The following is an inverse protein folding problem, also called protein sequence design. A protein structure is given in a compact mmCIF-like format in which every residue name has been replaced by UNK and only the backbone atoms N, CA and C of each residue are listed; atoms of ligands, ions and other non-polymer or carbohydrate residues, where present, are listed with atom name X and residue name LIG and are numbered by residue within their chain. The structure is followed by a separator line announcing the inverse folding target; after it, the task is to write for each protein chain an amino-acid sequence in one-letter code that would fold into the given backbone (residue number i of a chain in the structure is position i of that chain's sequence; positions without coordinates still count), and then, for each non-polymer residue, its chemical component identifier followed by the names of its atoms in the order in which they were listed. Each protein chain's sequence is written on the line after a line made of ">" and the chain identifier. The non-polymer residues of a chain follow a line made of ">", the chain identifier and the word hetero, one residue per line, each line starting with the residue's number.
data_IF_188196323273
#
_entry.id   IF_188196323273
#
_cell.length_a   1.000
_cell.length_b   1.000
_cell.length_c   1.000
_cell.angle_alpha   90.00
_cell.angle_beta   90.00
_cell.angle_gamma   90.00
#
_symmetry.space_group_name_H-M   'P 1'
#
loop_
_entity.id
_entity.type
_entity.pdbx_description
1 polymer ?
#
# COMPACT_ATOMS: atom_id res chain seq x y z
N UNK A 1 10.76 -7.15 35.46
CA UNK A 1 11.49 -8.01 34.68
C UNK A 1 11.16 -6.96 33.47
N UNK A 2 12.33 -6.45 33.27
CA UNK A 2 12.29 -5.06 31.76
C UNK A 2 12.40 -5.60 30.76
N UNK A 3 11.19 -5.00 29.79
CA UNK A 3 11.29 -5.76 28.73
C UNK A 3 12.61 -5.19 27.94
N UNK A 4 13.08 -6.64 26.88
CA UNK A 4 14.39 -6.03 25.63
C UNK A 4 14.08 -5.12 25.37
N UNK A 5 15.52 -4.10 25.66
CA UNK A 5 15.53 -3.10 24.61
C UNK A 5 16.61 -3.15 23.69
N UNK A 6 15.61 -3.53 22.43
CA UNK A 6 16.92 -3.54 20.48
C UNK A 6 15.96 -3.99 19.77
N UNK A 7 15.34 -2.76 19.38
CA UNK A 7 14.84 -2.55 18.11
C UNK A 7 16.05 -1.40 17.30
N UNK A 8 17.10 -2.19 16.92
CA UNK A 8 17.88 -1.11 15.69
C UNK A 8 17.14 -1.06 14.35
N UNK A 9 16.85 -0.14 14.03
CA UNK A 9 15.85 -0.01 12.53
C UNK A 9 17.31 0.17 11.81
N UNK A 10 17.50 -1.30 11.29
CA UNK A 10 18.81 -0.79 10.23
C UNK A 10 18.29 0.00 8.58
N UNK A 11 18.97 0.76 8.80
CA UNK A 11 18.89 2.05 7.58
C UNK A 11 19.21 0.66 6.01
N UNK A 12 18.05 0.32 5.57
CA UNK A 12 18.38 -0.23 4.25
C UNK A 12 17.64 -1.44 3.95
N UNK A 13 16.15 -1.50 4.12
CA UNK A 13 15.03 -1.52 3.45
C UNK A 13 14.87 -1.06 2.14
N UNK A 14 14.58 -1.68 0.88
CA UNK A 14 14.58 -1.38 -0.67
C UNK A 14 13.24 -2.05 -0.80
N UNK A 15 11.96 -0.95 -0.73
CA UNK A 15 11.19 -1.72 -1.15
C UNK A 15 10.58 -1.70 -2.85
N UNK A 16 10.22 -2.36 -3.63
CA UNK A 16 9.45 -2.28 -4.64
C UNK A 16 8.18 -2.22 -4.50
N UNK A 17 6.71 -1.91 -5.16
CA UNK A 17 5.59 -2.13 -5.43
C UNK A 17 5.39 -1.84 -6.97
N UNK A 18 4.46 -3.01 -7.71
CA UNK A 18 4.49 -3.18 -9.22
C UNK A 18 3.16 -2.56 -9.25
N UNK A 19 2.61 -1.58 -8.97
CA UNK A 19 1.22 -1.43 -8.86
C UNK A 19 0.71 -0.04 -8.72
N UNK A 20 -0.08 0.80 -9.17
CA UNK A 20 -0.92 2.10 -8.51
C UNK A 20 0.59 2.83 -7.93
N UNK A 21 0.83 4.50 -8.81
CA UNK A 21 0.90 5.43 -8.53
C UNK A 21 2.28 5.42 -7.68
N UNK A 22 3.59 5.48 -8.69
CA UNK A 22 4.69 6.11 -8.46
C UNK A 22 5.27 5.27 -6.57
N UNK A 23 4.97 3.87 -6.45
CA UNK A 23 5.84 3.31 -4.93
C UNK A 23 7.32 3.98 -5.16
N UNK A 24 8.10 4.34 -4.99
CA UNK A 24 9.25 4.70 -5.05
C UNK A 24 9.89 3.23 -5.75
N UNK A 25 9.96 3.45 -6.88
CA UNK A 25 10.78 2.78 -7.85
C UNK A 25 12.55 2.79 -7.49
N UNK A 26 13.38 2.64 -6.61
CA UNK A 26 14.38 2.30 -6.39
C UNK A 26 14.54 0.87 -7.62
N UNK A 27 14.55 1.10 -8.78
CA UNK A 27 14.46 -0.04 -9.95
C UNK A 27 15.81 0.66 -10.81
N UNK A 28 16.44 -0.57 -10.42
CA UNK A 28 18.00 -0.02 -11.58
C UNK A 28 17.62 0.44 -12.29
N UNK A 29 18.54 1.33 -12.39
CA UNK A 29 19.15 2.43 -13.59
C UNK A 29 20.55 1.96 -13.82
N UNK A 30 21.08 0.90 -14.60
CA UNK A 30 22.33 0.66 -14.90
C UNK A 30 23.18 1.69 -15.18
N UNK A 31 22.62 3.04 -15.50
CA UNK A 31 23.25 4.50 -15.81
C UNK A 31 23.18 5.08 -15.12
N UNK A 32 22.26 5.07 -13.69
CA UNK A 32 22.13 6.07 -12.88
C UNK A 32 23.51 5.55 -11.51
N UNK A 33 24.79 6.42 -11.69
CA UNK A 33 25.45 6.95 -10.37
C UNK A 33 24.98 6.97 -8.96
N UNK A 34 25.09 5.79 -8.09
CA UNK A 34 23.89 6.10 -6.69
C UNK A 34 24.02 4.87 -6.13
N UNK A 35 23.12 3.64 -6.38
CA UNK A 35 22.61 2.67 -5.64
C UNK A 35 22.71 1.46 -6.00
N UNK A 36 23.93 0.89 -6.11
CA UNK A 36 23.92 -0.73 -6.50
C UNK A 36 22.92 -1.53 -5.57
N UNK A 37 21.51 -1.96 -5.75
CA UNK A 37 21.21 -3.33 -5.06
C UNK A 37 21.38 -4.32 -5.48
N UNK A 38 21.72 -5.26 -4.57
CA UNK A 38 22.18 -6.66 -4.71
C UNK A 38 20.63 -7.35 -4.70
N UNK A 39 19.85 -7.11 -3.89
CA UNK A 39 18.50 -8.05 -3.17
C UNK A 39 17.79 -6.50 -3.27
N UNK A 40 16.08 -7.37 -3.39
CA UNK A 40 14.97 -6.34 -2.80
C UNK A 40 14.61 -7.39 -2.12
N UNK A 41 13.81 -6.01 -0.51
CA UNK A 41 13.41 -7.10 0.54
C UNK A 41 11.92 -7.19 0.56
N UNK A 42 11.32 -6.77 -0.09
CA UNK A 42 9.87 -6.86 -0.79
C UNK A 42 9.77 -6.65 -2.09
N UNK A 43 8.79 -7.54 -2.74
CA UNK A 43 8.08 -7.04 -4.09
C UNK A 43 6.70 -7.66 -3.83
N UNK A 44 5.96 -6.44 -3.98
CA UNK A 44 4.21 -6.87 -4.43
C UNK A 44 3.39 -6.76 -5.82
N UNK A 45 2.69 -7.94 -6.08
CA UNK A 45 2.00 -7.38 -6.85
C UNK A 45 0.99 -6.48 -6.57
N UNK A 46 0.69 -5.03 -6.94
CA UNK A 46 -0.29 -4.62 -7.16
C UNK A 46 -1.70 -4.55 -8.15
N UNK A 47 -2.29 -3.82 -8.63
CA UNK A 47 -3.27 -3.90 -9.62
C UNK A 47 -2.69 -3.48 -10.45
N UNK A 48 -3.31 -4.18 -12.10
CA UNK A 48 -2.85 -3.86 -13.46
C UNK A 48 -2.89 -2.20 -13.63
N UNK A 49 -1.59 -1.70 -13.76
CA UNK A 49 -1.26 -0.37 -15.04
C UNK A 49 -0.11 -0.45 -15.59
N UNK A 50 -0.48 0.12 -16.64
CA UNK A 50 0.63 0.29 -17.69
C UNK A 50 1.56 1.05 -17.13
N UNK A 51 3.27 0.71 -17.27
CA UNK A 51 4.37 1.30 -17.05
C UNK A 51 5.08 1.55 -18.08
N UNK A 52 5.43 2.86 -18.04
CA UNK A 52 6.49 3.38 -19.42
C UNK A 52 8.01 3.12 -18.75
N UNK A 53 8.76 2.72 -19.46
CA UNK A 53 10.34 2.66 -19.17
C UNK A 53 11.28 2.55 -18.25
N UNK A 54 12.50 2.59 -18.14
CA UNK A 54 13.27 1.43 -19.02
C UNK A 54 14.68 0.69 -17.97
N UNK A 55 15.05 -0.58 -18.33
CA UNK A 55 16.01 -1.36 -17.48
C UNK A 55 15.99 -2.76 -17.80
N UNK A 56 16.89 -3.68 -18.74
CA UNK A 56 16.93 -4.95 -18.42
C UNK A 56 15.65 -5.82 -19.11
N UNK A 57 15.48 -5.87 -20.11
CA UNK A 57 14.51 -6.12 -20.70
C UNK A 57 13.62 -7.82 -20.49
N UNK A 58 14.61 -8.93 -20.65
CA UNK A 58 13.71 -9.95 -20.07
C UNK A 58 13.50 -10.59 -18.71
N UNK A 59 14.17 -10.52 -17.55
CA UNK A 59 13.15 -10.18 -16.44
C UNK A 59 12.20 -9.18 -16.19
N UNK A 60 12.56 -7.98 -16.63
CA UNK A 60 11.54 -6.95 -16.49
C UNK A 60 10.48 -7.34 -17.29
N UNK A 61 10.61 -7.47 -18.58
CA UNK A 61 9.15 -8.29 -19.24
C UNK A 61 8.61 -9.26 -19.18
N UNK A 62 8.91 -10.44 -18.47
CA UNK A 62 8.41 -11.63 -17.21
C UNK A 62 7.50 -10.89 -16.10
N UNK A 63 8.27 -10.13 -15.00
CA UNK A 63 8.14 -9.66 -14.13
C UNK A 63 6.76 -8.26 -14.28
N UNK A 64 6.75 -8.28 -15.44
CA UNK A 64 5.87 -6.51 -16.12
C UNK A 64 4.47 -7.29 -16.73
N UNK A 65 5.12 -8.46 -17.45
CA UNK A 65 3.79 -9.47 -17.88
C UNK A 65 2.91 -9.78 -16.98
N UNK A 66 3.88 -10.53 -15.80
CA UNK A 66 3.12 -10.95 -14.30
C UNK A 66 2.64 -10.01 -13.64
N UNK A 67 3.28 -9.30 -13.36
CA UNK A 67 2.92 -8.35 -12.43
C UNK A 67 1.66 -6.82 -13.01
N UNK A 68 1.83 -6.86 -14.34
CA UNK A 68 1.54 -6.10 -14.42
C UNK A 68 -0.09 -6.48 -15.65
N UNK A 69 -0.87 -6.82 -15.41
CA UNK A 69 -1.78 -6.86 -15.59
C UNK A 69 -2.92 -6.51 -17.72
N UNK A 70 -1.73 -6.60 -17.90
CA UNK A 70 -2.19 -5.59 -19.44
C UNK A 70 -1.64 -6.41 -20.23
N UNK A 71 -1.92 -6.91 -21.07
CA UNK A 71 -1.84 -7.69 -22.62
C UNK A 71 -0.96 -6.48 -22.91
N UNK A 72 0.34 -7.41 -23.24
CA UNK A 72 1.52 -7.02 -23.84
C UNK A 72 1.31 -6.56 -25.59
N UNK A 73 0.54 -6.86 -26.12
CA UNK A 73 -0.46 -6.98 -27.42
C UNK A 73 -0.73 -5.77 -27.89
N UNK A 74 -1.80 -5.61 -26.96
CA UNK A 74 -2.96 -4.25 -26.56
C UNK A 74 -3.09 -3.36 -25.92
N UNK A 75 -1.81 -3.64 -25.09
CA UNK A 75 -1.66 -2.56 -23.93
C UNK A 75 -2.90 -2.41 -22.90
N UNK A 76 -3.92 -3.21 -23.34
CA UNK A 76 -5.52 -3.41 -22.44
C UNK A 76 -5.06 -3.90 -21.05
N UNK A 77 -6.16 -3.54 -19.99
CA UNK A 77 -6.00 -4.63 -18.96
C UNK A 77 -6.37 -5.86 -19.34
N UNK A 78 -5.94 -6.58 -18.68
CA UNK A 78 -6.54 -8.62 -18.66
C UNK A 78 -7.40 -8.26 -17.84
N UNK A 79 -9.00 -8.69 -18.21
CA UNK A 79 -10.45 -9.22 -17.13
C UNK A 79 -9.15 -9.85 -15.78
N UNK A 80 -10.30 -9.72 -15.18
CA UNK A 80 -10.06 -10.30 -13.72
C UNK A 80 -10.05 -12.20 -14.08
N UNK A 81 -10.93 -12.43 -14.79
CA UNK A 81 -11.03 -14.32 -15.12
C UNK A 81 -9.90 -14.78 -16.52
N UNK A 82 -9.26 -14.02 -16.80
CA UNK A 82 -8.48 -14.20 -18.26
C UNK A 82 -6.79 -14.16 -17.74
N UNK A 83 -6.18 -15.18 -18.39
CA UNK A 83 -4.97 -15.25 -18.16
C UNK A 83 -3.97 -14.58 -18.57
N UNK A 84 -3.02 -14.04 -18.33
CA UNK A 84 -2.62 -14.71 -16.56
C UNK A 84 -3.98 -13.83 -15.43
N UNK A 85 -3.96 -14.84 -14.94
CA UNK A 85 -4.96 -14.39 -13.69
C UNK A 85 -3.93 -14.07 -12.34
N UNK A 86 -4.51 -13.37 -11.40
CA UNK A 86 -3.61 -13.20 -10.12
C UNK A 86 -3.22 -13.89 -9.45
N UNK A 87 -3.61 -15.25 -9.59
CA UNK A 87 -2.95 -16.85 -8.90
C UNK A 87 -1.55 -16.78 -9.81
N UNK A 88 -1.69 -17.34 -11.52
CA UNK A 88 -1.02 -17.73 -12.12
C UNK A 88 0.49 -16.36 -11.86
N UNK A 89 0.08 -15.19 -11.78
CA UNK A 89 1.16 -14.29 -11.45
C UNK A 89 1.70 -14.70 -10.42
N UNK A 90 1.04 -15.34 -9.05
CA UNK A 90 1.21 -15.29 -7.94
C UNK A 90 2.88 -16.42 -8.01
N UNK A 91 2.16 -17.46 -8.61
CA UNK A 91 2.91 -18.66 -9.01
C UNK A 91 4.14 -18.29 -9.36
N UNK A 92 3.71 -17.51 -10.37
CA UNK A 92 5.48 -17.20 -11.00
C UNK A 92 6.19 -16.25 -10.05
N UNK A 93 5.87 -15.06 -9.37
CA UNK A 93 6.61 -14.51 -8.13
C UNK A 93 6.78 -15.50 -7.15
N UNK A 94 6.86 -16.49 -6.94
CA UNK A 94 6.93 -17.40 -5.65
C UNK A 94 8.35 -17.83 -6.36
N UNK A 95 8.39 -17.96 -7.63
CA UNK A 95 9.65 -18.56 -8.58
C UNK A 95 10.92 -17.73 -7.93
N UNK A 96 10.43 -16.19 -7.57
CA UNK A 96 11.73 -14.93 -7.69
C UNK A 96 12.42 -15.43 -6.11
N UNK A 97 11.68 -16.11 -5.09
CA UNK A 97 12.22 -16.51 -3.64
C UNK A 97 13.77 -16.77 -4.06
N UNK A 98 13.81 -18.68 -4.69
CA UNK A 98 15.17 -19.09 -5.42
C UNK A 98 16.29 -18.20 -5.91
N UNK A 99 15.79 -17.07 -6.43
CA UNK A 99 16.89 -16.57 -7.21
C UNK A 99 17.74 -15.50 -6.25
N UNK A 100 17.04 -15.47 -4.87
CA UNK A 100 18.21 -14.59 -3.91
C UNK A 100 17.73 -13.78 -4.10
N UNK A 101 17.36 -12.83 -5.34
CA UNK A 101 17.21 -11.70 -5.27
C UNK A 101 15.62 -10.91 -5.05
N UNK A 102 14.94 -11.44 -4.22
CA UNK A 102 13.77 -11.10 -3.44
C UNK A 102 14.04 -12.06 -2.27
N UNK A 103 14.02 -11.29 -0.91
CA UNK A 103 13.53 -12.15 -0.08
C UNK A 103 12.36 -12.68 0.70
N UNK A 104 11.72 -11.24 0.42
CA UNK A 104 9.68 -11.45 0.72
C UNK A 104 8.98 -11.37 -0.33
N UNK A 105 7.67 -11.38 -0.86
CA UNK A 105 6.82 -11.69 -1.59
C UNK A 105 5.81 -11.25 -0.74
N UNK A 106 4.40 -10.32 -1.57
CA UNK A 106 3.64 -10.09 -0.96
C UNK A 106 2.73 -8.79 -1.91
N UNK A 107 0.96 -8.89 -1.98
CA UNK A 107 0.24 -8.62 -2.56
C UNK A 107 0.17 -6.92 -2.19
N UNK A 108 -0.53 -6.18 -3.25
CA UNK A 108 -0.92 -5.08 -2.81
C UNK A 108 -2.53 -4.85 -3.25
N UNK A 109 -3.58 -4.74 -2.25
CA UNK A 109 -4.87 -3.69 -3.18
C UNK A 109 -5.52 -5.06 -3.06
N UNK A 110 -5.29 -6.48 -2.15
CA UNK A 110 -5.99 -7.33 -2.01
C UNK A 110 -7.14 -7.35 -1.12
N UNK A 111 -8.36 -7.44 -1.23
CA UNK A 111 -9.89 -7.51 -0.74
C UNK A 111 -9.34 -9.17 0.22
N UNK A 112 -10.28 -9.39 1.36
CA UNK A 112 -10.17 -10.18 1.81
C UNK A 112 -11.00 -11.34 0.98
N UNK A 113 -11.79 -11.27 -0.05
CA UNK A 113 -12.23 -11.62 -1.28
C UNK A 113 -10.89 -12.45 -2.28
N UNK A 114 -10.12 -11.55 -2.52
CA UNK A 114 -8.90 -11.82 -3.14
C UNK A 114 -7.65 -12.77 -2.52
N UNK A 115 -8.23 -12.72 -0.67
CA UNK A 115 -6.81 -13.79 -0.41
C UNK A 115 -7.72 -15.04 -0.12
N UNK A 116 -8.86 -14.93 -0.23
CA UNK A 116 -9.24 -16.26 0.23
C UNK A 116 -9.21 -17.14 -1.51
N UNK A 117 -8.62 -16.34 -2.43
CA UNK A 117 -8.58 -17.03 -3.59
C UNK A 117 -7.51 -17.60 -4.20
N UNK A 118 -6.45 -16.25 -3.32
CA UNK A 118 -5.07 -16.58 -3.25
C UNK A 118 -4.50 -17.73 -2.26
N UNK A 119 -4.61 -17.13 -0.90
CA UNK A 119 -3.85 -18.14 -0.11
C UNK A 119 -4.53 -19.30 -0.08
N UNK A 120 -5.32 -20.49 -0.55
CA UNK A 120 -5.19 -22.10 -0.88
C UNK A 120 -4.12 -22.24 -1.91
N UNK A 121 -3.91 -21.49 -3.08
CA UNK A 121 -3.27 -21.76 -3.89
C UNK A 121 -1.20 -21.30 -3.86
N UNK A 122 -1.45 -20.41 -2.49
CA UNK A 122 -0.25 -20.32 -2.45
C UNK A 122 0.92 -21.89 -2.05
N UNK A 123 2.29 -21.89 -2.69
CA UNK A 123 3.22 -22.44 -2.34
C UNK A 123 4.18 -22.43 -0.97
N UNK A 124 4.28 -21.01 -0.93
CA UNK A 124 4.99 -20.26 0.50
C UNK A 124 3.89 -20.16 1.21
N UNK A 125 5.00 -20.12 2.07
CA UNK A 125 3.79 -20.18 3.64
C UNK A 125 3.48 -19.00 4.12
N UNK A 126 4.13 -17.64 3.79
CA UNK A 126 3.51 -16.44 3.90
C UNK A 126 3.52 -15.39 3.34
N UNK A 127 2.44 -15.35 2.72
CA UNK A 127 2.26 -13.75 2.01
C UNK A 127 3.46 -12.45 3.07
N UNK A 128 4.06 -12.24 2.56
CA UNK A 128 4.81 -11.00 3.65
C UNK A 128 3.80 -9.66 3.12
N UNK A 129 3.00 -8.80 4.14
CA UNK A 129 2.80 -7.62 4.28
C UNK A 129 2.02 -7.49 3.30
N UNK A 130 0.80 -7.61 2.96
CA UNK A 130 -0.16 -6.71 2.21
C UNK A 130 0.05 -4.92 2.65
N UNK A 131 0.30 -4.36 1.28
CA UNK A 131 0.05 -3.34 0.89
C UNK A 131 -1.57 -2.86 0.77
N UNK A 132 -1.86 -2.04 1.41
CA UNK A 132 -3.15 -1.50 1.52
C UNK A 132 -3.77 0.00 1.48
N UNK A 133 -4.32 0.40 1.28
CA UNK A 133 -4.80 2.05 1.50
C UNK A 133 -5.18 1.90 3.10
N UNK A 134 -4.95 2.66 3.69
CA UNK A 134 -4.90 2.55 5.67
C UNK A 134 -5.06 4.19 6.14
N UNK A 135 -6.40 4.11 6.28
CA UNK A 135 -6.07 5.92 7.41
C UNK A 135 -7.45 5.73 8.14
N UNK A 136 -7.75 6.75 8.95
CA UNK A 136 -9.09 6.87 9.29
C UNK A 136 -10.07 6.51 8.92
N UNK A 137 -10.64 7.05 7.86
CA UNK A 137 -11.84 7.48 6.59
C UNK A 137 -11.69 6.05 6.02
N UNK A 138 -10.72 5.50 6.37
CA UNK A 138 -10.09 3.54 5.50
C UNK A 138 -10.03 2.70 6.23
N UNK A 139 -10.66 2.48 7.31
CA UNK A 139 -9.76 1.95 8.81
C UNK A 139 -9.32 -0.24 8.19
N UNK A 140 -10.33 -0.15 7.41
CA UNK A 140 -9.90 -1.51 6.98
C UNK A 140 -10.42 -2.56 8.16
N UNK A 141 -10.83 -2.51 9.24
CA UNK A 141 -10.90 -3.28 10.52
C UNK A 141 -11.31 -4.55 10.28
N UNK A 142 -12.03 -5.20 9.33
CA UNK A 142 -12.35 -6.63 8.89
C UNK A 142 -11.20 -7.27 8.02
N UNK A 143 -11.06 -6.45 6.97
CA UNK A 143 -9.32 -7.02 6.54
C UNK A 143 -8.29 -7.15 7.76
N UNK A 144 -8.18 -6.33 8.66
CA UNK A 144 -7.23 -5.61 9.53
C UNK A 144 -7.40 -7.35 10.63
N UNK A 145 -8.43 -7.71 11.26
CA UNK A 145 -9.03 -8.58 11.85
C UNK A 145 -8.62 -10.37 11.08
N UNK A 146 -9.28 -10.31 9.89
CA UNK A 146 -8.82 -11.57 8.66
C UNK A 146 -7.47 -11.60 8.65
N UNK A 147 -6.26 -10.50 8.25
CA UNK A 147 -4.78 -10.91 8.15
C UNK A 147 -3.84 -10.86 9.29
N UNK A 148 -4.62 -10.68 10.23
CA UNK A 148 -4.60 -10.96 11.88
C UNK A 148 -4.30 -12.41 12.13
N UNK A 149 -5.78 -12.74 12.34
CA UNK A 149 -5.53 -14.27 12.20
C UNK A 149 -4.95 -15.41 11.77
N UNK A 150 -4.82 -14.83 10.33
CA UNK A 150 -3.65 -15.49 8.96
C UNK A 150 -2.50 -15.37 9.29
N UNK A 151 -1.67 -14.96 10.60
CA UNK A 151 -1.10 -13.92 11.01
C UNK A 151 0.18 -13.48 9.63
N UNK A 152 -0.65 -12.83 9.25
CA UNK A 152 -0.50 -11.63 8.06
C UNK A 152 -0.26 -10.17 8.06
N UNK A 153 0.91 -9.52 8.43
CA UNK A 153 1.07 -8.22 8.55
C UNK A 153 0.67 -7.35 7.87
N UNK A 154 0.40 -6.36 7.80
CA UNK A 154 -0.30 -5.02 7.13
C UNK A 154 0.51 -3.59 7.21
N UNK A 155 0.63 -3.43 5.62
CA UNK A 155 1.37 -2.02 5.37
C UNK A 155 0.19 -1.00 5.15
N UNK A 156 -0.04 0.04 5.60
CA UNK A 156 -0.83 1.38 5.14
C UNK A 156 -0.30 2.41 4.25
N UNK A 157 -0.57 1.84 2.65
CA UNK A 157 -0.20 3.50 2.12
C UNK A 157 -1.44 4.11 2.23
N UNK A 158 -0.97 5.69 1.61
CA UNK A 158 -1.71 6.72 1.84
C UNK A 158 -1.90 6.99 2.95
N UNK A 159 -1.16 6.97 3.83
CA UNK A 159 -1.91 7.00 5.38
C UNK A 159 -2.16 8.63 6.36
N UNK A 160 -1.80 9.46 5.00
CA UNK A 160 -2.41 10.75 5.61
C UNK A 160 -3.29 11.48 4.40
N UNK A 161 -3.55 10.42 3.52
CA UNK A 161 -4.36 10.72 2.03
C UNK A 161 -3.45 11.50 1.47
N UNK A 162 -3.90 11.96 0.19
CA UNK A 162 -3.14 12.48 -1.42
C UNK A 162 -3.68 14.07 -0.55
N UNK A 163 -2.34 15.16 -1.29
CA UNK A 163 -2.51 16.53 -1.39
C UNK A 163 -3.14 17.24 -0.17
N UNK A 164 -4.03 17.99 -0.64
CA UNK A 164 -4.58 18.26 0.75
C UNK A 164 -5.56 17.85 1.42
N UNK A 165 -5.18 16.98 2.01
CA UNK A 165 -6.18 15.51 2.30
C UNK A 165 -6.79 16.20 3.57
N UNK A 166 -8.26 15.54 3.45
CA UNK A 166 -9.17 16.77 4.13
C UNK A 166 -9.42 15.64 5.87
N UNK A 167 -8.61 14.62 5.46
CA UNK A 167 -8.67 14.05 7.08
C UNK A 167 -7.61 14.87 8.35
N UNK A 168 -6.44 15.18 7.50
CA UNK A 168 -5.32 16.82 7.97
C UNK A 168 -6.35 17.67 8.80
N UNK A 169 -7.62 18.06 8.31
CA UNK A 169 -8.08 19.14 8.45
C UNK A 169 -9.57 18.55 9.48
N UNK A 170 -9.64 17.91 10.07
CA UNK A 170 -10.80 17.26 10.66
C UNK A 170 -10.26 18.24 12.17
N UNK A 171 -11.46 18.80 12.55
CA UNK A 171 -11.61 18.87 14.10
C UNK A 171 -10.94 18.57 15.09
N UNK A 172 -11.08 17.01 15.12
CA UNK A 172 -10.51 15.58 16.47
C UNK A 172 -9.31 16.09 16.14
N UNK A 173 -8.19 16.59 14.88
CA UNK A 173 -6.94 16.13 14.81
C UNK A 173 -6.28 17.50 15.00
N UNK A 174 -7.08 18.53 15.35
CA UNK A 174 -6.56 20.62 16.04
C UNK A 174 -6.66 20.18 16.76
N UNK A 175 -7.78 19.49 17.70
CA UNK A 175 -7.50 19.32 19.43
C UNK A 175 -6.60 18.09 19.84
N UNK A 176 -6.53 17.24 19.07
CA UNK A 176 -5.31 16.26 19.25
C UNK A 176 -4.65 16.85 18.92
N UNK A 177 -4.19 17.57 18.26
CA UNK A 177 -2.75 18.56 18.03
C UNK A 177 -2.19 19.20 19.10
N UNK A 178 -3.16 19.87 19.45
CA UNK A 178 -2.92 20.63 20.54
C UNK A 178 -2.62 20.27 21.83
N UNK A 179 -3.41 19.15 22.18
CA UNK A 179 -3.37 18.40 23.85
C UNK A 179 -1.82 17.14 23.46
N UNK A 180 -1.21 16.88 22.71
CA UNK A 180 -0.31 16.23 21.99
C UNK A 180 0.95 16.88 22.01
N UNK A 181 0.99 18.51 21.57
CA UNK A 181 1.43 19.06 20.51
C UNK A 181 2.34 18.35 20.00
N UNK A 182 1.93 18.22 19.08
CA UNK A 182 2.32 16.87 17.67
C UNK A 182 1.42 17.80 16.56
N UNK A 183 1.87 17.57 15.17
CA UNK A 183 1.41 17.66 13.93
C UNK A 183 0.30 16.97 13.79
N UNK A 184 -0.88 16.98 13.44
CA UNK A 184 -2.22 15.90 12.20
C UNK A 184 -1.78 14.69 12.09
N UNK A 185 -0.26 14.68 11.28
CA UNK A 185 0.29 13.74 10.68
C UNK A 185 0.77 13.11 11.64
N UNK A 186 1.99 13.15 12.49
CA UNK A 186 2.16 12.22 13.33
C UNK A 186 1.18 11.85 14.31
N UNK A 187 0.36 12.20 14.50
CA UNK A 187 -1.11 11.70 15.03
C UNK A 187 -1.77 10.37 14.63
N UNK A 188 -1.85 10.58 12.95
CA UNK A 188 -2.38 9.76 12.55
C UNK A 188 -1.19 8.47 11.88
N UNK A 189 -0.12 9.04 11.87
CA UNK A 189 0.81 7.88 11.56
C UNK A 189 1.20 6.65 13.07
N UNK A 190 0.92 7.99 14.02
CA UNK A 190 0.77 6.78 15.52
C UNK A 190 -0.06 5.76 15.79
N UNK A 191 -1.44 6.46 14.96
CA UNK A 191 -2.63 5.57 15.51
C UNK A 191 -2.67 4.57 14.37
N UNK A 192 -2.24 4.50 13.43
CA UNK A 192 -1.40 3.51 11.98
C UNK A 192 -0.56 2.13 13.22
N UNK A 193 0.63 2.76 13.59
CA UNK A 193 1.77 1.71 14.26
C UNK A 193 0.95 1.04 15.44
N UNK A 194 0.25 2.05 16.41
CA UNK A 194 -0.51 1.55 17.63
C UNK A 194 -1.33 0.33 17.28
N UNK A 195 -1.97 0.63 16.01
CA UNK A 195 -2.90 -1.09 15.10
C UNK A 195 -1.80 -2.09 14.89
N UNK A 196 -0.90 -2.13 14.82
CA UNK A 196 -0.08 -2.77 14.89
C UNK A 196 0.30 -2.65 13.04
N UNK A 197 -0.09 -2.12 12.98
CA UNK A 197 0.24 -1.86 10.76
C UNK A 197 2.01 -1.05 10.61
N UNK A 198 2.45 -1.63 9.66
CA UNK A 198 3.44 -0.55 8.97
C UNK A 198 2.45 0.40 8.84
N UNK A 199 2.92 1.60 8.38
CA UNK A 199 2.77 3.17 7.81
C UNK A 199 3.92 3.43 6.94
N UNK A 200 3.52 4.16 5.68
CA UNK A 200 4.39 4.95 4.92
C UNK A 200 4.34 5.85 4.46
N UNK A 201 4.21 6.90 4.63
CA UNK A 201 4.06 8.26 4.42
C UNK A 201 5.07 8.78 3.29
N UNK A 202 4.52 9.87 2.31
CA UNK A 202 5.61 9.99 1.38
C UNK A 202 5.83 11.45 1.60
N UNK A 203 7.10 11.37 1.78
CA UNK A 203 7.81 13.31 1.78
C UNK A 203 8.46 13.45 1.14
N UNK A 204 8.47 14.76 0.36
CA UNK A 204 10.08 15.63 -0.28
C UNK A 204 10.73 16.32 1.04
N UNK A 205 10.41 16.90 1.61
CA UNK A 205 10.30 17.73 2.72
C UNK A 205 11.16 16.69 4.22
N UNK A 206 12.33 17.43 4.11
CA UNK A 206 12.90 16.63 5.67
C UNK A 206 12.61 17.35 6.46
N UNK A 207 11.74 18.49 7.12
CA UNK A 207 11.13 18.32 8.21
C UNK A 207 9.87 17.66 8.34
N UNK A 208 9.49 17.40 7.46
CA UNK A 208 7.98 16.57 7.35
C UNK A 208 8.61 15.17 7.62
N UNK A 209 9.81 14.69 6.99
CA UNK A 209 10.04 13.27 7.69
C UNK A 209 10.77 13.15 8.52
N UNK A 210 11.36 14.19 8.94
CA UNK A 210 11.72 14.10 10.70
C UNK A 210 10.38 13.64 11.00
N UNK A 211 9.37 14.49 11.48
CA UNK A 211 8.33 14.31 12.08
C UNK A 211 7.30 13.16 11.31
N UNK A 212 7.54 12.70 10.57
CA UNK A 212 6.52 10.99 10.21
C UNK A 212 7.53 10.61 10.94
N UNK A 213 8.68 10.30 11.72
CA UNK A 213 9.25 9.52 12.28
C UNK A 213 9.18 9.29 13.96
N UNK A 214 8.44 10.61 14.43
CA UNK A 214 8.38 11.38 15.38
C UNK A 214 6.67 10.57 16.10
N UNK A 215 6.69 9.05 16.04
CA UNK A 215 5.59 8.37 16.57
C UNK A 215 6.23 8.39 18.05
N UNK A 216 4.33 8.47 18.63
CA UNK A 216 4.46 7.99 19.95
C UNK A 216 3.26 7.53 20.22
N UNK A 217 2.19 7.02 21.69
CA UNK A 217 1.50 6.73 21.78
C UNK A 217 0.18 7.75 22.23
N UNK A 218 -0.51 7.38 21.54
CA UNK A 218 -2.13 7.54 21.65
C UNK A 218 -2.74 7.25 22.79
N UNK A 219 -2.96 7.95 23.71
CA UNK A 219 -4.65 7.34 24.54
C UNK A 219 -5.53 6.82 23.90
N UNK A 220 -6.16 5.93 24.73
CA UNK A 220 -7.08 4.24 24.17
C UNK A 220 -8.61 5.58 23.47
N UNK A 221 -9.17 6.18 24.85
CA UNK A 221 -9.88 7.32 24.43
C UNK A 221 -9.62 8.11 22.96
N UNK A 222 -8.42 8.66 22.70
CA UNK A 222 -8.12 8.91 21.28
C UNK A 222 -8.05 8.08 20.20
N UNK A 223 -7.35 6.85 20.27
CA UNK A 223 -7.26 5.90 19.39
C UNK A 223 -8.69 5.52 19.01
N UNK A 224 -9.51 5.80 19.96
CA UNK A 224 -11.16 4.80 19.14
C UNK A 224 -11.49 6.47 18.73
N UNK A 225 -11.30 7.71 19.21
CA UNK A 225 -12.01 8.46 18.89
C UNK A 225 -11.36 8.76 17.04
N UNK A 226 -10.27 8.58 17.09
CA UNK A 226 -9.98 8.97 15.49
C UNK A 226 -10.39 7.41 14.61
N UNK A 227 -10.78 6.06 14.95
CA UNK A 227 -11.23 4.97 14.61
C UNK A 227 -12.39 4.83 14.17
N UNK A 228 -13.49 5.84 15.22
CA UNK A 228 -14.72 6.20 14.60
C UNK A 228 -14.60 7.36 13.38
N UNK A 229 -14.04 8.21 12.85
CA UNK A 229 -14.00 9.19 12.32
C UNK A 229 -14.75 8.46 10.79
N UNK A 230 -14.05 7.55 10.33
CA UNK A 230 -15.53 6.80 9.39
C UNK A 230 -16.66 6.92 9.85
N UNK A 231 -17.37 6.77 10.64
CA UNK A 231 -18.74 6.74 10.76
C UNK A 231 -19.25 7.60 10.38
N UNK A 232 -18.45 9.01 10.23
CA UNK A 232 -18.93 10.67 10.37
C UNK A 232 -19.61 10.62 9.09
N UNK A 233 -20.55 11.26 8.27
CA UNK A 233 -20.98 11.62 6.83
C UNK A 233 -20.28 11.94 6.08
N UNK A 234 -20.06 10.95 4.95
CA UNK A 234 -19.41 11.15 3.79
C UNK A 234 -17.65 10.88 4.25
N UNK A 235 -17.24 10.46 5.33
CA UNK A 235 -15.58 10.01 5.73
C UNK A 235 -15.70 8.75 4.85
N UNK A 236 -16.38 7.98 5.48
CA UNK A 236 -15.89 6.49 4.80
C UNK A 236 -15.63 6.58 3.02
N UNK A 237 -14.67 6.66 2.71
CA UNK A 237 -14.03 6.73 1.34
C UNK A 237 -12.22 6.49 1.44
N UNK A 238 -12.46 5.96 0.23
CA UNK A 238 -11.04 5.80 -0.32
C UNK A 238 -10.29 7.89 -0.68
N UNK A 239 -9.08 8.01 0.22
CA UNK A 239 -8.58 9.49 0.03
C UNK A 239 -7.59 9.25 -1.04
N UNK A 240 -7.52 8.12 -2.24
CA UNK A 240 -6.06 7.72 -3.20
C UNK A 240 -6.86 8.58 -4.49
N UNK A 241 -6.05 9.10 -5.24
CA UNK A 241 -6.49 9.16 -6.96
C UNK A 241 -5.92 8.05 -7.40
N UNK A 242 -6.14 7.13 -7.85
CA UNK A 242 -5.21 5.77 -8.51
C UNK A 242 -5.27 6.51 -9.98
N UNK A 243 -5.28 7.85 -10.66
CA UNK A 243 -4.95 8.43 -11.81
C UNK A 243 -5.95 7.90 -13.28
N UNK A 244 -5.72 9.20 -13.84
CA UNK A 244 -6.42 9.46 -14.69
C UNK A 244 -6.81 8.18 -15.82
N UNK A 245 -7.92 7.74 -16.08
CA UNK A 245 -7.98 6.33 -16.67
C UNK A 245 -8.02 5.00 -15.66
N UNK A 246 -7.54 5.06 -14.34
CA UNK A 246 -7.63 4.34 -13.71
C UNK A 246 -9.19 4.18 -13.31
N UNK A 247 -10.40 5.24 -13.14
CA UNK A 247 -11.48 5.18 -12.54
C UNK A 247 -12.44 5.30 -13.29
N UNK A 248 -13.59 4.49 -13.31
CA UNK A 248 -14.76 4.96 -14.32
C UNK A 248 -15.45 4.27 -13.54
N UNK A 249 -16.89 4.91 -13.11
CA UNK A 249 -17.84 4.56 -11.98
C UNK A 249 -17.92 2.89 -12.32
N UNK A 250 -17.90 2.36 -11.00
CA UNK A 250 -18.11 1.41 -10.61
C UNK A 250 -16.46 0.37 -10.71
N UNK A 251 -15.56 0.63 -11.65
CA UNK A 251 -14.35 0.33 -11.85
C UNK A 251 -12.72 0.84 -11.45
N UNK A 252 -12.19 -0.01 -11.04
CA UNK A 252 -10.70 0.69 -11.02
C UNK A 252 -9.68 -0.08 -11.75
N UNK A 253 -9.18 0.24 -12.59
CA UNK A 253 -8.28 -0.41 -13.50
C UNK A 253 -8.56 -1.29 -14.57
N UNK A 254 -9.73 -1.00 -14.82
CA UNK A 254 -10.67 -2.32 -16.02
C UNK A 254 -11.28 -3.16 -14.74
N UNK A 255 -11.12 -3.04 -13.61
CA UNK A 255 -11.89 -3.98 -12.92
C UNK A 255 -12.88 -3.85 -12.12
N UNK A 256 -13.95 -4.50 -11.86
CA UNK A 256 -15.76 -4.06 -10.96
C UNK A 256 -15.07 -4.06 -9.70
N UNK A 257 -14.88 -2.96 -8.66
CA UNK A 257 -14.95 -2.46 -7.68
C UNK A 257 -15.23 -3.47 -6.59
N UNK A 258 -16.67 -3.54 -6.57
CA UNK A 258 -16.99 -4.71 -5.71
C UNK A 258 -17.25 -6.26 -6.09
N UNK A 259 -17.71 -6.73 -7.84
CA UNK A 259 -17.42 -8.09 -8.19
C UNK A 259 -16.09 -8.55 -8.12
N UNK A 260 -15.32 -7.56 -8.61
CA UNK A 260 -13.80 -8.35 -9.04
C UNK A 260 -12.75 -7.98 -7.77
N UNK A 261 -12.66 -6.84 -7.55
CA UNK A 261 -12.12 -6.42 -6.30
C UNK A 261 -12.45 -6.83 -5.04
N UNK A 262 -13.64 -6.70 -5.10
CA UNK A 262 -14.08 -6.92 -3.55
C UNK A 262 -13.94 -5.94 -2.86
N UNK A 263 -14.12 -4.37 -2.71
CA UNK A 263 -13.97 -3.67 -2.18
C UNK A 263 -15.59 -3.03 -2.04
N UNK A 264 -15.89 -2.27 -0.89
CA UNK A 264 -16.91 -2.22 -0.51
C UNK A 264 -17.10 -0.87 -0.04
N UNK A 265 -15.82 0.09 0.03
CA UNK A 265 -16.08 1.49 0.15
C UNK A 265 -16.10 2.25 -1.69
N UNK A 266 -16.83 3.94 -1.79
CA UNK A 266 -16.67 4.16 -2.41
C UNK A 266 -15.28 5.12 -2.92
N UNK A 267 -14.97 4.55 -4.11
CA UNK A 267 -13.70 5.82 -4.68
C UNK A 267 -14.18 6.89 -5.32
N UNK A 268 -13.45 7.73 -4.80
CA UNK A 268 -13.68 9.11 -4.77
C UNK A 268 -12.87 9.82 -5.76
N UNK A 269 -13.09 10.36 -6.62
CA UNK A 269 -12.00 11.39 -7.08
C UNK A 269 -11.23 12.46 -6.64
N UNK A 270 -9.98 12.61 -6.57
CA UNK A 270 -9.46 12.88 -5.39
C UNK A 270 -10.12 14.30 -5.65
N UNK A 271 -10.49 15.12 -4.79
CA UNK A 271 -10.71 16.94 -5.05
C UNK A 271 -9.54 17.80 -4.60
N UNK A 272 -8.88 17.83 -6.09
CA UNK A 272 -7.46 18.66 -5.78
C UNK A 272 -6.64 17.75 -6.46
N UNK A 273 -6.36 18.46 -7.87
CA UNK A 273 -5.18 17.42 -9.01
C UNK A 273 -4.01 16.94 -8.25
N UNK A 274 -3.58 15.42 -8.69
CA UNK A 274 -2.47 15.02 -8.55
C UNK A 274 -1.53 14.87 -7.47
N UNK A 275 -0.51 13.87 -7.43
CA UNK A 275 0.63 13.53 -6.64
C UNK A 275 1.04 14.84 -6.31
N UNK A 276 0.88 15.97 -5.99
CA UNK A 276 1.60 17.41 -5.18
C UNK A 276 2.74 16.57 -4.65
N UNK A 277 4.23 17.50 -4.96
CA UNK A 277 5.34 16.65 -4.42
C UNK A 277 5.97 17.16 -2.93
#
# INVERSE_FOLDING_TARGET
>A
MPLPSQYTLSTGATLASVGLGRVSSLLFDPNAPGIFLTTLDLCWMGTPVKAGASGNEETYEMVRTALGATDPSTGETIPFDQSPTFVQTWLEMEKLLSTGKVKCIGVSNFSIKNLEILLPQATVPHISNPQVEGHPYLPNDALAAYCKEKGIHLTAYCPLGQGRSPILLEPLLAALSRKYAKPAGSILLSWGVQRGWSVVPKSSNPGRMAQNLDIFELEEADMDAISALHRQPGNYRSLCDYGPGSQKDGYCSGWRIKEDLGWDYPITKAEGGGWTA
#
